data_IF_893205863213
#
_entry.id   IF_893205863213
#
_cell.length_a   1.000
_cell.length_b   1.000
_cell.length_c   1.000
_cell.angle_alpha   90.00
_cell.angle_beta   90.00
_cell.angle_gamma   90.00
#
_symmetry.space_group_name_H-M   'P 1'
#
loop_
_entity.id
_entity.type
_entity.pdbx_description
1 polymer ?
#
# COMPACT_ATOMS: atom_id res chain seq x y z
N UNK A 1 -83.82 31.93 4.34
CA UNK A 1 -83.77 31.58 2.64
C UNK A 1 -83.13 30.57 2.51
N UNK A 2 -82.80 29.77 3.78
CA UNK A 2 -83.79 28.03 3.08
C UNK A 2 -83.10 27.79 1.49
N UNK A 3 -82.68 26.88 1.12
CA UNK A 3 -82.96 25.64 0.41
C UNK A 3 -82.00 24.92 0.12
N UNK A 4 -81.83 23.53 0.90
CA UNK A 4 -82.03 22.21 1.31
C UNK A 4 -81.40 21.51 -0.02
N UNK A 5 -80.58 20.66 0.47
CA UNK A 5 -79.93 19.53 -0.54
C UNK A 5 -80.87 18.65 -0.92
N UNK A 6 -81.14 18.26 -2.35
CA UNK A 6 -81.93 16.59 -2.72
C UNK A 6 -80.48 16.03 -3.44
N UNK A 7 -80.79 14.34 -2.84
CA UNK A 7 -79.86 13.42 -3.11
C UNK A 7 -80.43 12.65 -4.10
N UNK A 8 -80.02 12.56 -5.51
CA UNK A 8 -80.00 11.52 -6.30
C UNK A 8 -79.20 10.75 -6.82
N UNK A 9 -79.71 9.21 -6.46
CA UNK A 9 -79.22 8.22 -6.55
C UNK A 9 -79.10 7.84 -8.00
N UNK A 10 -77.96 7.67 -8.83
CA UNK A 10 -77.84 6.98 -10.01
C UNK A 10 -76.79 5.79 -9.60
N UNK A 11 -77.09 4.69 -9.23
CA UNK A 11 -76.63 3.25 -9.88
C UNK A 11 -76.35 3.19 -11.41
N UNK A 12 -74.89 3.00 -11.11
CA UNK A 12 -74.31 2.26 -12.52
C UNK A 12 -73.23 1.06 -11.74
N UNK A 13 -74.47 -0.29 -12.02
CA UNK A 13 -73.13 -0.88 -12.12
C UNK A 13 -73.43 -1.45 -13.41
N UNK A 14 -71.47 -1.64 -13.37
CA UNK A 14 -70.94 -1.91 -14.83
C UNK A 14 -69.36 -2.58 -14.35
N UNK A 15 -69.60 -4.14 -14.41
CA UNK A 15 -69.18 -4.79 -14.87
C UNK A 15 -67.37 -4.64 -14.20
N UNK A 16 -66.91 -6.18 -13.36
CA UNK A 16 -65.86 -6.62 -13.23
C UNK A 16 -64.61 -6.71 -14.38
N UNK A 17 -63.69 -6.25 -14.68
CA UNK A 17 -62.73 -6.72 -14.84
C UNK A 17 -61.32 -6.56 -14.46
N UNK A 18 -60.84 -7.98 -14.40
CA UNK A 18 -60.08 -8.41 -13.24
C UNK A 18 -58.48 -7.54 -13.61
N UNK A 19 -57.84 -6.63 -11.99
CA UNK A 19 -57.09 -6.09 -12.53
C UNK A 19 -56.40 -6.32 -10.83
N UNK A 20 -55.37 -6.73 -10.21
CA UNK A 20 -54.71 -6.72 -9.07
C UNK A 20 -53.69 -6.67 -9.46
N UNK A 21 -53.41 -5.68 -9.94
CA UNK A 21 -51.88 -4.91 -10.22
C UNK A 21 -51.87 -4.26 -8.45
N UNK A 22 -51.28 -5.53 -7.52
CA UNK A 22 -50.53 -4.54 -6.84
C UNK A 22 -49.46 -4.32 -7.18
N UNK A 23 -49.07 -2.97 -7.47
CA UNK A 23 -48.01 -2.10 -7.76
C UNK A 23 -46.77 -2.40 -6.37
N UNK A 24 -46.37 -3.07 -6.69
CA UNK A 24 -45.02 -3.93 -5.88
C UNK A 24 -44.03 -2.53 -6.05
N UNK A 25 -44.09 -1.63 -5.04
CA UNK A 25 -43.17 -0.74 -4.68
C UNK A 25 -42.04 -1.43 -4.96
N UNK A 26 -40.95 -2.33 -5.39
CA UNK A 26 -39.66 -2.36 -5.32
C UNK A 26 -38.71 -1.84 -4.20
N UNK A 27 -38.72 -2.53 -3.50
CA UNK A 27 -37.73 -2.46 -2.06
C UNK A 27 -36.59 -1.53 -2.94
N UNK A 28 -36.64 -0.41 -2.41
CA UNK A 28 -34.89 0.34 -3.51
C UNK A 28 -33.95 -0.35 -3.04
N UNK A 29 -33.96 -0.95 -1.58
CA UNK A 29 -32.75 -1.74 -1.29
C UNK A 29 -33.12 -3.47 -0.66
N UNK A 30 -32.78 -4.48 -1.47
CA UNK A 30 -33.66 -5.61 -1.33
C UNK A 30 -32.90 -6.39 -0.01
N UNK A 31 -33.90 -7.05 0.48
CA UNK A 31 -33.56 -7.83 1.57
C UNK A 31 -32.73 -9.09 1.17
N UNK A 32 -31.41 -9.50 1.30
CA UNK A 32 -30.59 -10.93 0.54
C UNK A 32 -30.79 -11.64 2.09
N UNK A 33 -30.82 -11.44 2.95
CA UNK A 33 -31.29 -12.06 4.28
C UNK A 33 -31.77 -12.04 5.55
N UNK A 34 -32.55 -12.60 6.56
CA UNK A 34 -33.50 -12.12 7.62
C UNK A 34 -32.66 -13.15 8.42
N UNK A 35 -32.74 -12.62 9.96
CA UNK A 35 -32.23 -13.07 10.84
C UNK A 35 -32.66 -13.13 12.32
N UNK A 36 -34.57 -13.28 12.24
CA UNK A 36 -35.55 -13.33 12.86
C UNK A 36 -35.60 -11.57 12.89
N UNK A 37 -35.22 -10.50 13.72
CA UNK A 37 -35.95 -9.75 13.91
C UNK A 37 -34.62 -8.09 12.96
N UNK A 38 -33.29 -9.10 12.77
CA UNK A 38 -32.27 -8.45 11.97
C UNK A 38 -32.39 -9.03 10.56
N UNK A 39 -32.21 -7.80 9.53
CA UNK A 39 -31.98 -7.68 7.79
C UNK A 39 -30.72 -7.26 7.54
N UNK A 40 -30.04 -8.26 6.61
CA UNK A 40 -29.56 -7.73 5.54
C UNK A 40 -29.33 -7.56 4.27
N UNK A 41 -29.63 -5.78 4.24
CA UNK A 41 -30.06 -5.69 2.95
C UNK A 41 -28.84 -5.81 1.78
N UNK A 42 -29.29 -5.29 0.62
CA UNK A 42 -28.14 -5.47 -0.49
C UNK A 42 -27.38 -4.79 -0.39
N UNK A 43 -27.75 -3.23 -0.03
CA UNK A 43 -26.51 -2.16 0.33
C UNK A 43 -25.45 -2.24 1.32
N UNK A 44 -25.78 -3.29 2.66
CA UNK A 44 -25.05 -3.50 3.81
C UNK A 44 -24.27 -4.69 2.93
N UNK A 45 -24.29 -5.63 2.49
CA UNK A 45 -23.68 -6.58 1.36
C UNK A 45 -22.73 -5.72 0.36
N UNK A 46 -23.22 -4.98 -0.09
CA UNK A 46 -22.47 -4.68 -1.48
C UNK A 46 -21.33 -3.95 -0.64
N UNK A 47 -21.55 -3.15 0.17
CA UNK A 47 -20.50 -1.79 1.43
C UNK A 47 -19.44 -3.17 1.77
N UNK A 48 -19.89 -4.37 2.24
CA UNK A 48 -18.87 -5.27 2.97
C UNK A 48 -18.24 -6.04 1.92
N UNK A 49 -18.61 -6.17 0.66
CA UNK A 49 -17.67 -6.63 -0.97
C UNK A 49 -16.86 -5.58 -1.27
N UNK A 50 -17.42 -4.37 -1.28
CA UNK A 50 -16.57 -3.18 -1.62
C UNK A 50 -15.31 -3.04 -0.60
N UNK A 51 -15.34 -3.46 0.27
CA UNK A 51 -14.16 -3.36 1.27
C UNK A 51 -13.14 -4.66 1.62
N UNK A 52 -13.77 -5.74 1.05
CA UNK A 52 -12.75 -6.83 0.94
C UNK A 52 -12.01 -6.48 -0.47
N UNK A 53 -12.75 -5.95 -1.62
CA UNK A 53 -12.09 -5.73 -3.14
C UNK A 53 -11.24 -4.41 -3.28
N UNK A 54 -11.93 -3.95 -2.28
CA UNK A 54 -10.50 -2.39 -2.19
C UNK A 54 -9.04 -2.75 -1.85
N UNK A 55 -9.28 -3.58 -1.02
CA UNK A 55 -8.13 -4.98 -0.59
C UNK A 55 -7.04 -5.85 -1.71
N UNK A 56 -8.07 -6.58 -2.32
CA UNK A 56 -7.78 -7.51 -2.83
C UNK A 56 -9.45 -7.96 -4.45
N UNK A 57 -9.07 -7.40 -5.48
CA UNK A 57 -9.88 -6.99 -6.55
C UNK A 57 -10.45 -8.26 -6.91
N UNK A 58 -9.77 -9.30 -7.08
CA UNK A 58 -9.97 -10.64 -7.20
C UNK A 58 -10.64 -11.18 -6.50
N UNK A 59 -11.08 -10.74 -5.69
CA UNK A 59 -12.02 -11.60 -4.59
C UNK A 59 -13.69 -11.26 -4.72
N UNK A 60 -14.31 -12.21 -4.64
CA UNK A 60 -15.75 -12.18 -4.62
C UNK A 60 -16.08 -11.66 -6.20
N UNK A 61 -15.96 -12.14 -7.00
CA UNK A 61 -16.13 -11.69 -8.85
C UNK A 61 -17.32 -12.14 -9.02
N UNK A 62 -17.15 -14.00 -8.37
CA UNK A 62 -18.96 -14.34 -8.90
C UNK A 62 -19.87 -14.60 -8.29
N UNK A 63 -21.11 -14.77 -8.26
CA UNK A 63 -22.32 -15.09 -7.77
C UNK A 63 -22.05 -16.18 -6.63
N UNK A 64 -21.19 -17.35 -6.53
CA UNK A 64 -20.96 -18.12 -5.74
C UNK A 64 -20.12 -18.02 -4.79
N UNK A 65 -18.95 -17.22 -4.70
CA UNK A 65 -17.75 -16.59 -3.93
C UNK A 65 -19.06 -15.46 -3.06
N UNK A 66 -19.95 -14.76 -3.37
CA UNK A 66 -20.33 -13.71 -2.74
C UNK A 66 -21.68 -14.35 -2.02
N UNK A 67 -21.87 -15.38 -2.44
CA UNK A 67 -23.17 -16.17 -1.20
C UNK A 67 -22.50 -17.08 -0.63
N UNK A 68 -21.20 -17.43 -0.89
CA UNK A 68 -20.28 -17.94 0.28
C UNK A 68 -19.81 -16.95 1.41
N UNK A 69 -19.75 -15.92 1.36
CA UNK A 69 -19.55 -14.13 1.76
C UNK A 69 -20.53 -14.11 2.85
N UNK A 70 -21.68 -14.36 2.14
CA UNK A 70 -23.00 -13.84 2.77
C UNK A 70 -23.32 -15.15 3.75
N UNK A 71 -22.78 -16.15 3.30
CA UNK A 71 -22.88 -17.58 4.52
C UNK A 71 -22.22 -16.94 6.13
N UNK A 72 -21.12 -16.38 5.38
CA UNK A 72 -19.96 -16.01 6.34
C UNK A 72 -20.79 -14.88 7.65
N UNK A 73 -20.93 -14.39 6.88
CA UNK A 73 -21.85 -13.08 7.72
C UNK A 73 -23.16 -13.26 8.49
N UNK A 74 -23.95 -14.02 7.90
CA UNK A 74 -25.00 -14.73 8.69
C UNK A 74 -24.62 -15.59 9.62
N UNK A 75 -23.55 -16.72 9.74
CA UNK A 75 -22.38 -17.52 10.59
C UNK A 75 -22.36 -16.18 11.32
N UNK A 76 -21.60 -15.27 11.82
CA UNK A 76 -21.10 -14.23 12.40
C UNK A 76 -22.28 -14.20 13.30
N UNK A 77 -23.07 -12.98 12.86
CA UNK A 77 -24.22 -12.48 13.16
C UNK A 77 -24.65 -13.78 13.99
N UNK A 78 -25.33 -14.90 13.88
CA UNK A 78 -26.02 -16.13 14.76
C UNK A 78 -24.78 -15.91 15.62
N UNK A 79 -23.55 -16.50 15.66
CA UNK A 79 -22.97 -16.44 16.66
C UNK A 79 -22.65 -15.40 17.83
N UNK A 80 -22.72 -13.95 17.06
CA UNK A 80 -22.63 -12.79 18.02
C UNK A 80 -24.03 -12.57 18.71
N UNK A 81 -25.32 -12.83 18.29
CA UNK A 81 -26.71 -12.97 18.77
C UNK A 81 -26.48 -13.68 20.08
N UNK A 82 -25.79 -15.09 19.89
CA UNK A 82 -25.59 -15.75 20.80
C UNK A 82 -24.98 -15.54 21.87
N UNK A 83 -23.86 -15.06 21.60
CA UNK A 83 -22.88 -14.46 22.51
C UNK A 83 -23.53 -13.52 23.05
N UNK A 84 -24.36 -12.41 22.78
CA UNK A 84 -25.19 -11.53 23.10
C UNK A 84 -26.24 -11.84 24.80
N UNK A 85 -26.86 -13.13 24.48
CA UNK A 85 -28.22 -13.73 24.77
C UNK A 85 -27.18 -14.42 26.33
N UNK A 86 -25.43 -14.85 26.01
CA UNK A 86 -25.20 -15.45 27.03
C UNK A 86 -24.73 -14.16 28.00
N UNK A 87 -24.84 -13.03 27.55
CA UNK A 87 -23.83 -11.87 28.34
C UNK A 87 -22.66 -11.89 27.98
N UNK A 88 -21.86 -12.12 27.04
CA UNK A 88 -20.52 -12.71 26.82
C UNK A 88 -19.84 -10.62 26.48
N UNK A 89 -20.85 -10.56 25.64
CA UNK A 89 -20.11 -8.69 25.08
C UNK A 89 -20.61 -7.81 26.72
N UNK A 90 -21.16 -8.12 27.90
CA UNK A 90 -20.45 -7.76 28.72
C UNK A 90 -19.49 -7.65 29.63
N UNK A 91 -18.86 -8.53 29.37
CA UNK A 91 -17.57 -8.91 29.82
C UNK A 91 -16.84 -7.42 29.88
N UNK A 92 -16.11 -7.27 31.03
CA UNK A 92 -15.00 -6.29 31.14
C UNK A 92 -14.21 -6.39 29.49
N UNK A 93 -13.58 -7.41 29.50
CA UNK A 93 -12.22 -7.62 28.65
C UNK A 93 -12.77 -7.52 27.15
N UNK A 94 -14.26 -7.91 26.91
CA UNK A 94 -15.01 -7.67 25.65
C UNK A 94 -15.53 -6.22 25.35
N UNK A 95 -15.82 -6.03 26.49
CA UNK A 95 -16.58 -4.14 25.93
C UNK A 95 -15.20 -3.68 25.58
N UNK A 96 -13.90 -3.89 26.36
CA UNK A 96 -12.85 -2.91 26.13
C UNK A 96 -12.02 -3.31 24.60
N UNK A 97 -12.36 -4.31 24.24
CA UNK A 97 -11.99 -5.04 22.78
C UNK A 97 -13.13 -4.41 21.98
N UNK A 98 -14.57 -4.21 21.87
CA UNK A 98 -15.54 -3.38 21.02
C UNK A 98 -14.95 -2.18 21.10
N UNK A 99 -14.94 -1.71 22.54
CA UNK A 99 -14.78 0.04 22.12
C UNK A 99 -13.22 0.79 21.75
N UNK A 100 -12.56 -0.28 21.56
CA UNK A 100 -11.44 -0.54 21.29
C UNK A 100 -11.45 -0.24 19.60
N UNK A 101 -11.87 -1.36 18.70
CA UNK A 101 -12.37 -1.53 17.72
C UNK A 101 -13.01 -0.11 17.05
N UNK A 102 -14.14 0.31 18.03
CA UNK A 102 -15.01 1.07 17.29
C UNK A 102 -14.34 2.42 17.09
N UNK A 103 -13.14 2.70 18.45
CA UNK A 103 -12.29 3.55 18.32
C UNK A 103 -11.73 3.95 17.07
N UNK A 104 -11.16 2.50 16.59
CA UNK A 104 -10.36 2.69 15.17
C UNK A 104 -11.01 3.07 14.07
N UNK A 105 -12.30 2.41 13.66
CA UNK A 105 -13.12 2.57 12.71
C UNK A 105 -13.74 4.04 12.87
N UNK A 106 -13.60 4.66 14.00
CA UNK A 106 -14.22 6.25 13.73
C UNK A 106 -12.81 6.72 13.59
N UNK A 107 -11.63 6.76 13.52
CA UNK A 107 -11.07 7.33 13.57
C UNK A 107 -10.31 7.31 11.93
N UNK A 108 -10.26 5.83 11.19
CA UNK A 108 -10.27 5.43 10.21
C UNK A 108 -11.48 6.50 9.18
N UNK A 109 -12.61 6.25 9.55
CA UNK A 109 -13.83 7.11 8.66
C UNK A 109 -13.52 8.29 8.87
N UNK A 110 -13.07 9.34 9.71
CA UNK A 110 -12.90 10.51 10.31
C UNK A 110 -11.50 10.79 9.79
N UNK A 111 -10.12 10.48 9.37
CA UNK A 111 -9.10 10.13 8.19
C UNK A 111 -9.40 10.07 6.64
N UNK A 112 -10.32 9.06 6.47
CA UNK A 112 -10.91 9.43 4.99
C UNK A 112 -11.77 10.41 5.10
N UNK A 113 -12.15 10.98 5.79
CA UNK A 113 -13.19 12.52 5.40
C UNK A 113 -11.91 13.51 5.27
N UNK A 114 -10.60 13.78 6.17
CA UNK A 114 -9.68 14.56 5.97
C UNK A 114 -9.02 14.38 5.04
N UNK A 115 -8.83 13.36 3.75
CA UNK A 115 -8.33 12.88 2.58
C UNK A 115 -9.54 13.21 1.50
N UNK A 116 -10.46 13.59 1.60
CA UNK A 116 -11.63 14.02 1.12
C UNK A 116 -11.51 15.36 0.42
N UNK A 117 -11.31 15.89 -0.94
CA UNK A 117 -11.39 17.03 -1.52
C UNK A 117 -9.45 17.65 -1.35
N UNK A 118 -8.66 17.15 -0.51
CA UNK A 118 -7.19 17.38 -0.48
C UNK A 118 -6.66 17.04 -2.31
N UNK A 119 -6.67 17.86 -2.60
CA UNK A 119 -6.10 18.34 -4.53
C UNK A 119 -5.01 19.17 -4.17
N UNK A 120 -3.42 18.67 -4.36
CA UNK A 120 -2.23 19.94 -4.46
C UNK A 120 -2.69 20.81 -5.60
N UNK A 121 -2.56 22.13 -5.95
CA UNK A 121 -2.59 22.57 -7.19
C UNK A 121 -0.82 22.30 -7.28
N UNK A 122 -1.56 23.06 -8.82
CA UNK A 122 0.12 22.47 -9.85
C UNK A 122 1.61 23.44 -8.86
N UNK A 123 1.40 24.71 -8.17
CA UNK A 123 2.52 25.20 -7.46
C UNK A 123 2.97 24.34 -6.06
N UNK A 124 2.26 23.82 -5.08
CA UNK A 124 2.29 22.85 -4.46
C UNK A 124 2.93 21.74 -5.03
N UNK A 125 2.74 20.92 -5.74
CA UNK A 125 3.76 20.16 -6.51
C UNK A 125 4.91 20.53 -6.90
N UNK A 126 5.24 21.38 -7.85
CA UNK A 126 6.45 22.11 -8.31
C UNK A 126 6.94 21.95 -6.90
N UNK A 127 6.57 22.99 -5.52
CA UNK A 127 7.44 23.39 -4.58
C UNK A 127 7.63 21.98 -3.67
N UNK A 128 6.77 21.11 -3.48
CA UNK A 128 7.57 19.80 -3.29
C UNK A 128 8.62 19.38 -3.84
N UNK A 129 8.26 18.95 -5.25
CA UNK A 129 9.55 18.55 -5.84
C UNK A 129 10.90 18.84 -5.50
N UNK A 130 10.71 20.67 -5.65
CA UNK A 130 12.04 21.37 -5.51
C UNK A 130 12.41 21.29 -3.65
N UNK A 131 11.76 21.34 -3.17
CA UNK A 131 12.41 21.05 -1.36
C UNK A 131 12.40 19.69 -1.21
N UNK A 132 12.35 18.75 -1.65
CA UNK A 132 12.67 17.43 -1.66
C UNK A 132 13.36 16.37 -2.92
N UNK A 133 14.21 17.30 -3.25
CA UNK A 133 14.67 16.44 -4.70
C UNK A 133 15.58 14.82 -4.11
N UNK A 134 15.79 14.64 -3.25
CA UNK A 134 16.42 13.16 -2.67
C UNK A 134 15.91 12.33 -2.79
N UNK A 135 14.10 12.47 -2.80
CA UNK A 135 12.86 11.60 -3.19
C UNK A 135 12.70 11.66 -4.22
N UNK A 136 13.83 11.81 -5.18
CA UNK A 136 13.27 12.05 -7.01
C UNK A 136 14.85 12.39 -7.94
N UNK A 137 15.62 11.71 -6.78
CA UNK A 137 17.00 11.15 -7.16
C UNK A 137 16.95 9.50 -7.63
N UNK A 138 17.55 9.67 -8.75
CA UNK A 138 18.68 8.26 -9.34
C UNK A 138 20.10 8.40 -8.80
N UNK A 139 20.19 7.12 -7.56
CA UNK A 139 21.53 6.99 -7.24
C UNK A 139 22.59 6.71 -8.41
N UNK A 140 23.66 7.75 -8.23
CA UNK A 140 25.17 7.18 -8.63
C UNK A 140 25.27 5.85 -9.08
N UNK A 141 25.17 5.10 -10.27
CA UNK A 141 25.72 4.01 -10.75
C UNK A 141 27.17 3.67 -11.35
N UNK A 142 27.21 2.25 -10.48
CA UNK A 142 28.79 1.76 -11.20
C UNK A 142 28.42 0.78 -12.27
N UNK A 143 29.34 0.68 -13.80
CA UNK A 143 29.31 -0.68 -14.35
C UNK A 143 30.68 -1.17 -13.60
N UNK A 144 30.25 -2.49 -13.29
CA UNK A 144 31.72 -2.90 -12.77
C UNK A 144 31.45 -4.30 -13.13
N UNK A 145 33.23 -4.85 -13.55
CA UNK A 145 33.58 -6.23 -13.98
C UNK A 145 34.67 -6.72 -11.78
N UNK A 146 34.21 -8.07 -12.05
CA UNK A 146 34.65 -8.64 -10.49
C UNK A 146 35.38 -10.00 -10.98
N UNK A 147 36.86 -10.18 -10.13
CA UNK A 147 36.87 -11.16 -9.80
C UNK A 147 36.94 -11.84 -8.67
N UNK A 148 36.49 -12.51 -8.28
CA UNK A 148 36.10 -13.12 -7.04
C UNK A 148 36.57 -14.09 -7.17
N UNK A 149 37.78 -14.58 -5.97
CA UNK A 149 38.16 -15.70 -5.50
C UNK A 149 38.63 -16.25 -3.90
N UNK A 150 38.83 -17.41 -3.47
CA UNK A 150 38.40 -18.11 -2.42
C UNK A 150 39.44 -17.56 -1.30
N UNK A 151 40.66 -17.59 -1.87
CA UNK A 151 41.96 -17.16 -1.01
C UNK A 151 43.02 -15.96 -1.62
N UNK A 152 43.70 -15.62 -0.61
CA UNK A 152 44.32 -14.39 -0.99
C UNK A 152 45.41 -14.82 -2.06
N UNK A 153 45.64 -15.86 -1.39
CA UNK A 153 46.90 -16.18 -2.45
C UNK A 153 46.47 -16.02 -4.16
N UNK A 154 44.83 -16.89 -4.04
CA UNK A 154 44.33 -16.92 -5.23
C UNK A 154 44.13 -15.37 -6.13
N UNK A 155 43.68 -14.40 -4.91
CA UNK A 155 43.56 -12.81 -5.84
C UNK A 155 45.33 -12.46 -5.85
N UNK A 156 46.00 -12.65 -5.05
CA UNK A 156 47.55 -12.38 -5.99
C UNK A 156 47.93 -12.39 -6.85
N UNK A 157 47.57 -14.00 -7.49
CA UNK A 157 47.56 -14.78 -9.03
C UNK A 157 46.93 -13.93 -9.50
N UNK A 158 45.87 -13.92 -9.29
CA UNK A 158 45.06 -12.97 -10.42
C UNK A 158 45.32 -11.58 -10.82
N UNK A 159 46.12 -10.73 -9.57
CA UNK A 159 46.56 -9.53 -10.10
C UNK A 159 48.05 -9.65 -10.58
N UNK A 160 48.54 -10.39 -10.09
CA UNK A 160 50.18 -10.74 -10.78
C UNK A 160 50.18 -11.26 -12.39
N UNK A 161 48.74 -11.72 -12.68
CA UNK A 161 48.30 -12.02 -14.16
C UNK A 161 47.82 -10.55 -14.68
N UNK A 162 47.45 -10.03 -14.29
CA UNK A 162 46.95 -8.62 -14.23
C UNK A 162 47.90 -7.15 -14.89
N UNK A 163 48.79 -7.68 -13.86
CA UNK A 163 50.39 -6.82 -14.45
C UNK A 163 50.80 -6.75 -15.31
N UNK A 164 51.09 -8.24 -16.26
CA UNK A 164 51.70 -8.61 -17.65
C UNK A 164 51.00 -8.08 -18.32
N UNK A 165 49.52 -6.74 -17.95
CA UNK A 165 49.39 -6.75 -19.17
C UNK A 165 47.75 -7.64 -19.46
N UNK A 166 47.77 -8.31 -19.07
CA UNK A 166 46.30 -9.71 -19.57
C UNK A 166 45.40 -8.79 -19.65
N UNK A 167 44.13 -9.26 -20.38
CA UNK A 167 42.93 -8.59 -20.52
C UNK A 167 42.41 -9.16 -19.32
N UNK A 168 41.60 -8.05 -18.50
CA UNK A 168 41.19 -8.47 -17.58
C UNK A 168 39.45 -9.51 -17.40
N UNK A 169 39.27 -9.52 -18.64
CA UNK A 169 38.18 -10.42 -18.49
C UNK A 169 38.49 -11.94 -18.76
N UNK A 170 39.85 -11.83 -19.84
CA UNK A 170 40.36 -13.40 -19.80
C UNK A 170 40.84 -13.76 -17.97
N UNK A 171 41.36 -12.99 -17.32
CA UNK A 171 41.80 -13.80 -16.26
C UNK A 171 40.27 -13.55 -15.35
N UNK A 172 39.49 -13.22 -15.80
CA UNK A 172 38.20 -13.37 -14.82
C UNK A 172 37.49 -14.81 -15.47
N UNK A 173 37.74 -14.86 -17.03
CA UNK A 173 37.19 -16.19 -17.29
C UNK A 173 37.61 -17.26 -16.62
N UNK A 174 39.01 -17.50 -16.48
CA UNK A 174 39.96 -18.27 -16.11
C UNK A 174 39.50 -18.94 -14.50
N UNK A 175 39.99 -17.67 -13.66
CA UNK A 175 39.95 -17.67 -12.09
C UNK A 175 38.44 -17.31 -11.05
N UNK A 176 37.87 -16.49 -12.15
CA UNK A 176 36.45 -16.07 -11.29
C UNK A 176 35.51 -17.31 -10.62
N UNK A 177 35.28 -17.46 -9.45
CA UNK A 177 34.29 -18.53 -8.59
C UNK A 177 32.88 -18.29 -9.22
N UNK A 178 32.62 -17.14 -9.34
CA UNK A 178 31.04 -16.88 -9.46
C UNK A 178 30.64 -16.59 -10.82
N UNK A 179 29.27 -16.59 -11.22
CA UNK A 179 28.55 -17.05 -12.83
C UNK A 179 29.07 -15.93 -13.48
N UNK A 180 29.54 -15.15 -12.99
CA UNK A 180 29.97 -13.48 -13.83
C UNK A 180 30.75 -14.05 -14.62
N UNK A 181 32.01 -14.99 -14.30
CA UNK A 181 32.89 -15.60 -15.24
C UNK A 181 32.55 -15.98 -16.34
N UNK A 182 31.89 -16.34 -17.00
CA UNK A 182 31.49 -16.64 -18.29
C UNK A 182 31.00 -15.36 -19.16
N UNK A 183 30.81 -14.16 -18.20
CA UNK A 183 30.71 -12.63 -19.27
C UNK A 183 32.12 -11.91 -18.97
N UNK A 184 33.20 -12.52 -18.01
CA UNK A 184 34.69 -12.07 -18.34
C UNK A 184 34.73 -10.76 -17.01
N UNK A 185 33.62 -11.66 -15.67
CA UNK A 185 33.69 -10.73 -15.05
C UNK A 185 32.33 -10.38 -14.12
N UNK A 186 31.94 -9.39 -15.61
CA UNK A 186 30.92 -8.47 -15.33
C UNK A 186 29.76 -8.53 -15.01
N UNK A 187 29.01 -7.72 -14.04
CA UNK A 187 27.78 -8.54 -13.30
C UNK A 187 26.95 -7.09 -13.75
N UNK A 188 27.04 -5.85 -14.42
CA UNK A 188 26.12 -4.98 -14.92
C UNK A 188 26.31 -3.51 -14.31
N UNK A 189 25.44 -2.84 -14.29
CA UNK A 189 25.45 -1.49 -13.30
C UNK A 189 24.69 -2.32 -12.46
N UNK A 190 25.22 -1.38 -11.05
CA UNK A 190 24.80 -1.45 -9.80
C UNK A 190 24.59 -0.02 -9.42
N UNK A 191 23.45 0.87 -8.76
CA UNK A 191 22.94 1.80 -8.53
C UNK A 191 23.69 1.41 -6.73
N UNK A 192 24.28 2.84 -6.12
CA UNK A 192 25.00 2.96 -4.95
C UNK A 192 24.07 2.28 -4.04
N UNK A 193 24.48 1.44 -3.17
CA UNK A 193 23.47 0.89 -1.55
C UNK A 193 22.84 -0.80 -1.87
N UNK A 194 23.25 -0.82 -3.17
CA UNK A 194 23.07 -2.22 -3.52
C UNK A 194 24.10 -3.35 -3.66
N UNK A 195 25.29 -3.21 -3.14
CA UNK A 195 26.45 -3.87 -3.31
C UNK A 195 26.92 -3.83 -1.52
N UNK A 196 27.63 -5.21 -1.43
CA UNK A 196 28.37 -5.00 -0.11
C UNK A 196 29.36 -3.97 0.26
N UNK A 197 29.13 -3.44 1.40
CA UNK A 197 29.98 -2.07 1.90
C UNK A 197 31.56 -1.87 1.58
N UNK A 198 32.25 -2.81 1.31
CA UNK A 198 33.65 -3.08 1.33
C UNK A 198 34.09 -3.06 -0.43
N UNK A 199 32.96 -3.73 -0.86
CA UNK A 199 33.10 -3.42 -2.48
C UNK A 199 32.63 -2.30 -3.25
N UNK A 200 31.60 -1.95 -2.02
CA UNK A 200 30.70 -0.88 -2.93
C UNK A 200 31.79 0.52 -2.90
N UNK A 201 32.51 0.55 -1.44
CA UNK A 201 33.21 2.10 -1.32
C UNK A 201 34.84 1.79 -2.55
N UNK A 202 35.08 0.48 -2.95
CA UNK A 202 36.02 0.66 -3.69
C UNK A 202 35.15 0.64 -4.93
N UNK A 203 34.59 0.20 -5.38
CA UNK A 203 33.89 0.38 -6.95
C UNK A 203 33.81 1.79 -7.31
N UNK A 204 33.37 2.65 -7.00
CA UNK A 204 32.77 3.63 -6.78
C UNK A 204 34.14 4.72 -6.03
N UNK A 205 35.02 4.50 -5.59
CA UNK A 205 36.49 5.14 -5.63
C UNK A 205 37.25 5.39 -6.85
N UNK A 206 37.19 4.42 -7.21
CA UNK A 206 37.71 4.06 -9.03
C UNK A 206 37.49 5.10 -9.95
N UNK A 207 38.22 5.50 -11.08
CA UNK A 207 38.33 6.25 -11.95
C UNK A 207 37.85 4.88 -13.02
N UNK A 208 36.83 5.89 -14.34
CA UNK A 208 36.69 4.58 -15.34
C UNK A 208 38.02 3.92 -16.26
N UNK A 209 37.95 2.50 -16.17
CA UNK A 209 38.77 1.90 -16.62
C UNK A 209 39.56 1.46 -15.25
N UNK A 210 39.93 1.94 -14.01
CA UNK A 210 40.75 1.35 -13.26
C UNK A 210 40.53 -0.26 -12.63
N UNK A 211 41.00 -0.69 -12.13
CA UNK A 211 41.30 -1.91 -11.51
C UNK A 211 42.15 -1.67 -9.76
N UNK A 212 40.95 -2.22 -8.94
CA UNK A 212 41.26 -1.71 -7.81
C UNK A 212 42.48 -2.74 -7.12
N UNK A 213 42.99 -2.23 -5.68
CA UNK A 213 43.41 -3.87 -4.82
C UNK A 213 42.73 -4.50 -4.70
N UNK A 214 43.29 -5.53 -4.41
CA UNK A 214 42.29 -6.95 -3.41
C UNK A 214 41.45 -6.31 -2.52
N UNK A 215 40.46 -7.07 -2.85
CA UNK A 215 39.19 -6.31 -1.34
C UNK A 215 38.68 -7.53 -1.12
N UNK A 216 39.06 -7.61 0.50
CA UNK A 216 38.35 -8.43 1.01
C UNK A 216 36.92 -8.69 1.32
N UNK A 217 36.03 -9.50 1.15
CA UNK A 217 34.59 -9.40 1.69
C UNK A 217 33.92 -10.71 2.36
N UNK A 218 32.68 -10.43 2.66
CA UNK A 218 32.33 -11.57 3.51
C UNK A 218 32.38 -13.09 2.23
N UNK A 219 32.05 -12.49 1.13
CA UNK A 219 32.28 -13.79 0.14
C UNK A 219 33.75 -14.32 -0.17
N UNK A 220 34.36 -13.68 -0.13
CA UNK A 220 36.44 -13.90 -0.46
C UNK A 220 36.87 -12.66 -0.94
N UNK A 221 38.24 -12.38 -1.83
CA UNK A 221 38.87 -12.09 -2.12
C UNK A 221 38.43 -11.38 -3.65
N UNK A 222 37.80 -9.73 -3.67
CA UNK A 222 37.55 -9.54 -5.23
C UNK A 222 38.71 -8.37 -5.80
N UNK A 223 39.10 -8.31 -6.91
CA UNK A 223 39.50 -7.41 -8.01
C UNK A 223 38.50 -7.15 -8.60
N UNK A 224 38.41 -5.51 -8.57
CA UNK A 224 36.97 -4.84 -9.06
C UNK A 224 37.88 -3.94 -10.39
N UNK A 225 37.44 -3.76 -11.08
CA UNK A 225 37.20 -3.02 -12.43
C UNK A 225 36.14 -1.91 -13.14
N UNK A 226 36.56 -0.88 -12.74
CA UNK A 226 34.82 0.35 -12.75
C UNK A 226 35.31 0.26 -14.91
N UNK A 227 34.07 -0.14 -15.40
CA UNK A 227 33.79 -0.60 -16.68
C UNK A 227 33.08 1.46 -17.06
N UNK A 228 32.49 1.69 -16.69
CA UNK A 228 31.53 2.88 -16.65
C UNK A 228 31.14 3.79 -15.24
N UNK A 229 30.24 4.31 -15.00
CA UNK A 229 30.11 5.65 -14.21
C UNK A 229 28.65 6.46 -14.76
N UNK A 230 27.49 6.39 -14.23
CA UNK A 230 26.79 7.38 -14.29
C UNK A 230 26.43 8.13 -12.73
N UNK A 231 26.73 9.74 -12.90
CA UNK A 231 26.51 10.21 -11.87
C UNK A 231 24.80 10.32 -11.54
N UNK A 232 24.92 10.49 -9.54
CA UNK A 232 23.52 10.72 -9.51
C UNK A 232 22.57 11.86 -9.77
N UNK A 233 21.41 12.06 -10.07
CA UNK A 233 20.36 12.86 -10.91
C UNK A 233 19.64 12.94 -10.46
N UNK A 234 19.03 14.00 -10.43
CA UNK A 234 17.49 14.01 -9.97
C UNK A 234 16.89 13.89 -11.46
N UNK A 235 15.78 13.41 -11.01
CA UNK A 235 14.91 12.85 -12.47
C UNK A 235 14.16 13.97 -13.02
N UNK A 236 13.85 14.77 -13.81
CA UNK A 236 13.39 15.85 -14.43
C UNK A 236 11.78 15.77 -13.87
N UNK A 237 11.06 17.06 -13.39
CA UNK A 237 9.58 17.71 -12.79
C UNK A 237 8.79 16.50 -14.05
N UNK A 238 8.87 16.64 -15.00
CA UNK A 238 7.90 16.43 -16.01
C UNK A 238 7.78 14.29 -16.37
N UNK A 239 9.01 13.95 -16.27
CA UNK A 239 9.07 12.40 -15.69
C UNK A 239 7.96 12.41 -14.66
N UNK A 240 8.49 12.68 -13.55
CA UNK A 240 8.00 12.51 -11.89
C UNK A 240 6.97 12.90 -11.54
N UNK A 241 5.97 13.73 -12.28
CA UNK A 241 5.21 15.14 -11.53
C UNK A 241 3.99 14.20 -10.97
N UNK A 242 3.47 12.95 -11.78
CA UNK A 242 2.35 12.33 -10.57
C UNK A 242 3.10 11.61 -9.57
N UNK A 243 4.03 11.27 -9.61
CA UNK A 243 4.59 10.29 -8.21
C UNK A 243 5.09 11.65 -7.33
N UNK A 244 4.95 13.10 -7.88
CA UNK A 244 5.42 14.39 -6.98
C UNK A 244 3.50 14.83 -6.59
N UNK A 245 2.63 14.49 -6.99
CA UNK A 245 1.60 15.25 -6.84
C UNK A 245 1.54 13.78 -5.88
N UNK A 246 1.25 12.51 -5.82
CA UNK A 246 0.47 12.07 -5.22
C UNK A 246 1.55 11.81 -3.74
N UNK A 247 2.87 11.67 -3.81
CA UNK A 247 3.85 12.37 -2.57
C UNK A 247 3.07 14.01 -1.76
N UNK A 248 2.89 14.73 -2.49
CA UNK A 248 2.44 16.09 -1.87
C UNK A 248 1.23 16.00 -1.22
N UNK A 249 0.15 15.12 -1.87
CA UNK A 249 -1.12 14.55 -1.18
C UNK A 249 -0.85 14.18 -0.28
N UNK A 250 -0.14 13.10 -0.37
CA UNK A 250 0.20 12.78 1.06
C UNK A 250 0.98 13.27 2.26
N UNK A 251 1.40 13.88 1.70
CA UNK A 251 2.44 14.91 2.74
C UNK A 251 1.03 16.31 3.43
N UNK A 252 0.49 16.91 2.19
CA UNK A 252 -0.60 17.88 3.36
C UNK A 252 -1.50 16.93 4.08
N UNK A 253 -1.91 15.66 3.92
CA UNK A 253 -3.24 14.85 4.59
C UNK A 253 -2.24 14.78 5.34
N UNK A 254 -0.99 14.44 5.92
CA UNK A 254 -0.39 13.91 7.05
C UNK A 254 -0.04 15.46 8.34
N UNK A 255 0.24 16.40 6.97
CA UNK A 255 0.28 17.62 7.68
C UNK A 255 -1.58 18.26 8.32
N UNK A 256 -2.31 17.97 7.95
CA UNK A 256 -3.70 18.23 8.07
C UNK A 256 -4.21 17.34 9.64
N UNK A 257 -3.84 15.72 9.20
CA UNK A 257 -3.68 14.70 10.30
C UNK A 257 -3.09 15.66 11.51
N UNK A 258 -1.89 15.78 11.51
CA UNK A 258 -1.22 16.01 12.63
C UNK A 258 -1.61 17.46 13.43
N UNK A 259 -2.04 18.36 12.51
CA UNK A 259 -2.35 20.05 12.80
C UNK A 259 -3.93 19.65 13.27
N UNK A 260 -4.70 19.00 13.35
CA UNK A 260 -6.12 18.16 13.36
C UNK A 260 -6.13 17.17 14.75
N UNK A 261 -5.25 16.35 15.05
CA UNK A 261 -4.80 16.07 15.98
C UNK A 261 -4.40 17.06 17.49
N UNK A 262 -3.14 18.06 16.90
CA UNK A 262 -2.78 19.24 17.98
C UNK A 262 -4.27 20.25 18.39
N UNK A 263 -5.02 20.04 17.59
CA UNK A 263 -5.97 20.90 18.11
C UNK A 263 -6.49 20.06 18.55
N UNK A 264 -7.44 18.99 18.85
CA UNK A 264 -7.93 18.08 19.51
C UNK A 264 -7.63 17.87 20.85
N UNK A 265 -6.25 17.85 20.93
CA UNK A 265 -5.81 17.78 22.28
C UNK A 265 -5.55 18.64 22.93
N UNK A 266 -6.03 20.24 22.75
CA UNK A 266 -6.32 21.55 23.31
C UNK A 266 -7.73 21.17 23.80
N UNK A 267 -8.76 20.88 22.60
CA UNK A 267 -9.82 21.02 22.74
C UNK A 267 -10.48 19.85 23.26
N UNK A 268 -9.80 18.64 23.71
CA UNK A 268 -10.14 17.61 24.55
C UNK A 268 -9.83 17.45 25.98
N UNK A 269 -8.82 17.65 26.42
CA UNK A 269 -7.97 18.20 27.82
C UNK A 269 -7.20 17.16 27.97
N UNK A 270 -6.42 16.63 26.98
CA UNK A 270 -5.51 15.51 27.18
C UNK A 270 -4.54 15.37 28.37
N UNK A 271 -4.79 14.67 29.16
CA UNK A 271 -3.53 14.33 30.14
C UNK A 271 -3.13 12.99 29.56
N UNK A 272 -1.99 12.84 30.33
CA UNK A 272 -0.79 11.60 30.39
C UNK A 272 -0.61 11.45 31.80
N UNK A 273 0.18 10.38 32.08
CA UNK A 273 0.39 9.66 33.49
C UNK A 273 1.40 8.68 33.30
N UNK A 274 2.76 9.33 32.58
CA UNK A 274 3.47 8.39 32.39
C UNK A 274 4.23 7.35 33.07
N UNK A 275 3.92 7.84 34.32
CA UNK A 275 4.22 6.70 35.75
C UNK A 275 3.45 5.66 35.80
N UNK A 276 2.60 5.73 35.38
CA UNK A 276 1.40 4.96 35.64
C UNK A 276 1.19 3.80 34.34
N UNK A 277 2.38 3.93 33.11
CA UNK A 277 2.45 2.65 31.71
C UNK A 277 3.07 1.32 32.39
N UNK A 278 2.64 0.39 31.89
CA UNK A 278 3.29 -0.53 32.19
C UNK A 278 4.47 -1.47 32.11
#
# INVERSE_FOLDING_TARGET
>A
MVLKIKWGWLIFAGMLMAGTGHMVIADEDPIVARIETEVIRQSELKALIDEVRAQDDEKLKTVLERKQFLENIIEQKLMAAEARRLGLDQKPDVKLRIQHIVNIILAQAYYAQLREGVSPSPDEVAAYYQAHPEQFETPEQAHVKHIIVGTKEAAEKAMAELDTGRAFESVAQEMNLDASKARGGDIGWYPRGRLVPEFENTAFALQKGDVSDIVKTRFGFHIIKLEDRRAASVRPFEEVEEAVRLQTTQAMVENQRKATITTLRKELDVEVFPEALP
#
